data_IF_241052944503
#
_entry.id   IF_241052944503
#
_cell.length_a   1.000
_cell.length_b   1.000
_cell.length_c   1.000
_cell.angle_alpha   90.00
_cell.angle_beta   90.00
_cell.angle_gamma   90.00
#
_symmetry.space_group_name_H-M   'P 1'
#
loop_
_entity.id
_entity.type
_entity.pdbx_description
1 polymer ?
#
# COMPACT_ATOMS: atom_id res chain seq x y z
N UNK A 1 -3.63 -12.84 -24.29
CA UNK A 1 -2.55 -12.43 -23.68
C UNK A 1 -2.35 -11.43 -22.81
N UNK A 2 -2.35 -11.32 -21.68
CA UNK A 2 -2.55 -10.14 -20.24
C UNK A 2 -0.72 -9.74 -20.21
N UNK A 3 -0.47 -9.02 -21.04
CA UNK A 3 0.99 -8.49 -20.84
C UNK A 3 0.86 -7.95 -19.54
N UNK A 4 1.69 -8.48 -18.81
CA UNK A 4 1.79 -7.47 -17.49
C UNK A 4 2.45 -6.73 -17.54
N UNK A 5 1.03 -5.62 -16.89
CA UNK A 5 1.97 -4.24 -16.96
C UNK A 5 3.02 -4.15 -15.88
N UNK A 6 4.49 -3.54 -16.63
CA UNK A 6 5.87 -3.43 -16.36
C UNK A 6 5.57 -2.39 -15.01
N UNK A 7 4.83 -1.45 -15.03
CA UNK A 7 4.46 -0.30 -14.11
C UNK A 7 3.48 -0.88 -12.91
N UNK A 8 3.55 -1.95 -12.15
CA UNK A 8 3.10 -2.30 -11.15
C UNK A 8 3.24 -2.16 -9.58
N UNK A 9 2.39 -1.67 -8.82
CA UNK A 9 2.57 -2.28 -7.43
C UNK A 9 2.87 -3.12 -6.99
N UNK A 10 3.71 -3.96 -6.40
CA UNK A 10 4.17 -5.68 -6.45
C UNK A 10 3.44 -5.67 -5.01
N UNK A 11 2.47 -6.71 -5.29
CA UNK A 11 1.84 -7.90 -4.18
C UNK A 11 2.33 -8.30 -2.69
N UNK A 12 3.23 -8.01 -1.70
CA UNK A 12 3.11 -8.65 -1.20
C UNK A 12 2.50 -8.73 -0.22
N UNK A 13 3.05 -9.89 0.96
CA UNK A 13 1.71 -10.27 2.17
C UNK A 13 2.43 -9.09 3.57
N UNK A 14 1.00 -8.95 3.67
CA UNK A 14 0.14 -7.45 4.64
C UNK A 14 1.19 -8.27 6.01
N UNK A 15 1.99 -7.55 6.21
CA UNK A 15 2.16 -7.77 8.10
C UNK A 15 1.55 -7.45 8.88
N UNK A 16 0.90 -8.09 9.77
CA UNK A 16 -0.56 -8.08 11.18
C UNK A 16 0.81 -7.42 12.25
N UNK A 17 1.08 -6.31 12.56
CA UNK A 17 2.06 -6.26 13.80
C UNK A 17 1.57 -6.65 15.20
N UNK A 18 -0.13 -6.01 15.39
CA UNK A 18 -0.42 -6.52 16.52
C UNK A 18 -2.09 -6.11 16.47
N UNK A 19 -3.13 -7.09 16.77
CA UNK A 19 -4.20 -7.29 16.92
C UNK A 19 -5.31 -7.28 18.14
N UNK A 20 -5.98 -6.59 18.48
CA UNK A 20 -7.19 -6.89 19.71
C UNK A 20 -8.34 -8.27 19.10
N UNK A 21 -8.20 -8.05 17.87
CA UNK A 21 -9.06 -9.39 17.39
C UNK A 21 -8.77 -9.97 16.48
N UNK A 22 -9.28 -10.91 15.62
CA UNK A 22 -8.52 -12.01 14.21
C UNK A 22 -9.35 -10.76 13.42
N UNK A 23 -7.93 -10.47 12.59
CA UNK A 23 -8.07 -10.11 11.15
C UNK A 23 -7.61 -10.90 9.75
N UNK A 24 -8.84 -11.04 9.22
CA UNK A 24 -7.91 -12.21 8.19
C UNK A 24 -6.93 -11.82 7.07
N UNK A 25 -5.72 -12.17 6.72
CA UNK A 25 -4.28 -11.82 5.91
C UNK A 25 -5.25 -11.94 4.20
N UNK A 26 -6.31 -12.69 4.26
CA UNK A 26 -6.66 -12.99 2.71
C UNK A 26 -8.10 -11.36 2.27
N UNK A 27 -8.48 -11.06 3.57
CA UNK A 27 -9.18 -9.98 3.13
C UNK A 27 -8.54 -8.28 2.93
N UNK A 28 -7.57 -8.79 4.20
CA UNK A 28 -6.27 -7.79 4.31
C UNK A 28 -6.05 -7.43 2.85
N UNK A 29 -5.47 -8.22 2.37
CA UNK A 29 -5.09 -8.64 1.06
C UNK A 29 -5.59 -7.80 -0.44
N UNK A 30 -7.38 -8.53 -0.08
CA UNK A 30 -8.33 -7.95 -1.20
C UNK A 30 -8.43 -6.52 -0.89
N UNK A 31 -8.27 -6.02 0.52
CA UNK A 31 -8.64 -4.57 0.70
C UNK A 31 -7.00 -3.95 -0.16
N UNK A 32 -6.53 -3.95 0.11
CA UNK A 32 -4.93 -3.81 -0.40
C UNK A 32 -4.74 -3.54 -2.18
N UNK A 33 -5.25 -4.76 -2.53
CA UNK A 33 -5.61 -4.70 -4.19
C UNK A 33 -6.85 -4.12 -4.65
N UNK A 34 -7.41 -3.94 -3.86
CA UNK A 34 -8.46 -2.90 -4.52
C UNK A 34 -8.31 -1.36 -4.57
N UNK A 35 -6.92 -1.17 -3.32
CA UNK A 35 -6.60 0.15 -3.49
C UNK A 35 -4.88 0.36 -3.82
N UNK A 36 -4.62 -0.72 -4.69
CA UNK A 36 -3.59 -0.71 -5.43
C UNK A 36 -3.56 0.29 -6.78
N UNK A 37 -4.73 0.27 -7.35
CA UNK A 37 -4.67 1.18 -8.62
C UNK A 37 -4.72 2.58 -8.08
N UNK A 38 -5.20 3.34 -7.18
CA UNK A 38 -5.28 4.39 -6.43
C UNK A 38 -3.64 5.07 -6.27
N UNK A 39 -2.80 3.92 -5.18
CA UNK A 39 -1.54 3.86 -4.79
C UNK A 39 -0.44 4.01 -6.20
N UNK A 40 -1.10 3.10 -7.04
CA UNK A 40 -0.42 3.15 -8.83
C UNK A 40 -0.33 4.33 -9.02
N UNK A 41 -1.79 5.43 -9.30
CA UNK A 41 -1.67 6.57 -9.64
C UNK A 41 -0.70 7.59 -8.65
N UNK A 42 -0.66 7.31 -7.58
CA UNK A 42 0.33 8.30 -6.75
C UNK A 42 2.08 8.24 -7.16
N UNK A 43 2.25 6.78 -7.36
CA UNK A 43 3.54 6.51 -7.60
C UNK A 43 3.98 6.85 -9.55
N UNK A 44 2.79 6.58 -10.27
CA UNK A 44 3.16 7.27 -11.46
C UNK A 44 3.72 8.76 -11.78
N UNK A 45 3.06 9.24 -11.28
CA UNK A 45 3.02 11.10 -10.62
C UNK A 45 4.91 11.54 -10.28
N UNK A 46 5.04 10.00 -9.50
CA UNK A 46 6.22 10.32 -8.88
C UNK A 46 7.56 9.61 -9.68
N UNK A 47 7.50 8.61 -10.40
CA UNK A 47 7.74 8.01 -10.90
C UNK A 47 8.54 8.57 -12.74
N UNK A 48 7.89 9.74 -12.77
CA UNK A 48 8.46 10.73 -14.14
C UNK A 48 9.65 11.32 -14.10
N UNK A 49 9.96 11.65 -12.21
CA UNK A 49 10.89 12.40 -11.74
C UNK A 49 11.49 11.22 -10.96
N UNK A 50 11.48 10.45 -10.48
CA UNK A 50 12.70 9.53 -9.95
C UNK A 50 12.28 8.44 -10.48
N UNK A 51 13.69 7.74 -11.64
CA UNK A 51 13.68 6.78 -11.97
C UNK A 51 14.19 5.33 -11.20
N UNK A 52 13.62 4.22 -12.01
CA UNK A 52 14.08 2.98 -11.27
C UNK A 52 12.76 2.41 -10.23
N UNK A 53 13.25 1.13 -9.57
CA UNK A 53 11.79 0.86 -8.29
C UNK A 53 11.64 2.09 -7.15
N UNK A 54 10.60 1.89 -6.73
CA UNK A 54 10.21 3.17 -5.50
C UNK A 54 9.39 1.82 -4.30
N UNK A 55 9.61 2.60 -3.43
CA UNK A 55 9.17 1.90 -2.10
C UNK A 55 8.73 2.70 -1.23
N UNK A 56 7.43 2.42 -0.47
CA UNK A 56 6.99 3.42 0.57
C UNK A 56 6.32 2.41 1.62
N UNK A 57 6.95 2.17 2.38
CA UNK A 57 6.54 1.69 3.81
C UNK A 57 5.79 2.15 5.13
N UNK A 58 4.22 1.68 4.88
CA UNK A 58 3.19 2.17 5.76
C UNK A 58 3.32 1.34 6.88
N UNK A 59 2.61 2.12 7.81
CA UNK A 59 2.46 1.35 9.23
C UNK A 59 1.00 1.95 9.31
N UNK A 60 -0.18 1.23 9.20
CA UNK A 60 -1.34 1.66 9.82
C UNK A 60 -2.29 1.23 10.92
N UNK A 61 -3.27 1.54 11.17
CA UNK A 61 -4.50 1.08 12.18
C UNK A 61 -5.90 1.04 11.64
N UNK A 62 -6.18 -0.38 11.34
CA UNK A 62 -7.89 -0.51 10.70
C UNK A 62 -8.33 -1.02 12.45
N UNK A 63 -9.74 -0.04 12.36
CA UNK A 63 -10.38 -0.21 13.59
C UNK A 63 -11.66 -0.49 12.86
N UNK A 64 -12.26 -1.99 13.76
CA UNK A 64 -13.70 -2.25 13.49
C UNK A 64 -14.76 -1.49 13.79
N UNK A 65 -15.52 -1.05 12.93
CA UNK A 65 -16.66 0.00 12.77
C UNK A 65 -17.98 -1.31 12.45
N UNK A 66 -18.63 -2.06 13.33
CA UNK A 66 -19.60 -2.91 13.10
C UNK A 66 -19.02 -3.88 11.95
N UNK A 67 -19.49 -4.29 10.96
CA UNK A 67 -19.26 -5.01 9.66
C UNK A 67 -17.90 -4.56 9.03
N UNK A 68 -17.67 -3.27 8.72
CA UNK A 68 -16.79 -2.92 8.63
C UNK A 68 -15.46 -2.38 9.23
N UNK A 69 -14.13 -2.37 8.40
CA UNK A 69 -12.79 -1.99 9.03
C UNK A 69 -12.52 -0.37 8.74
N UNK A 70 -12.07 0.65 9.23
CA UNK A 70 -11.57 1.73 8.58
C UNK A 70 -10.00 1.81 9.28
N UNK A 71 -9.49 2.89 8.37
CA UNK A 71 -7.97 2.93 8.59
C UNK A 71 -8.48 4.23 9.51
N UNK A 72 -8.16 4.50 10.94
CA UNK A 72 -8.14 5.29 11.96
C UNK A 72 -6.77 6.10 11.90
N UNK A 73 -5.52 5.28 11.83
CA UNK A 73 -4.52 5.83 11.73
C UNK A 73 -3.25 5.70 10.73
N UNK A 74 -2.61 6.21 10.06
CA UNK A 74 -1.52 5.96 9.09
C UNK A 74 -0.20 6.46 9.43
N UNK A 75 1.05 6.03 9.14
CA UNK A 75 2.20 6.57 9.64
C UNK A 75 3.31 5.90 8.74
N UNK A 76 3.77 7.07 8.14
CA UNK A 76 5.02 6.65 7.06
C UNK A 76 6.60 5.83 8.41
N UNK A 77 6.71 4.69 7.73
CA UNK A 77 8.16 3.51 8.00
C UNK A 77 9.43 4.51 7.40
N UNK A 78 9.25 4.43 6.15
CA UNK A 78 10.30 4.60 5.49
C UNK A 78 9.77 4.59 4.25
N UNK A 79 10.31 5.56 3.38
CA UNK A 79 10.40 5.54 1.43
C UNK A 79 11.79 5.87 0.94
N UNK A 80 11.86 5.17 0.01
CA UNK A 80 12.66 5.88 -1.07
C UNK A 80 12.64 6.72 -1.90
N UNK A 81 11.52 7.46 -1.93
CA UNK A 81 10.98 8.70 -2.97
C UNK A 81 10.85 9.20 -1.83
N UNK A 82 12.02 10.60 -2.12
CA UNK A 82 11.83 11.95 -1.63
C UNK A 82 11.05 13.07 -1.94
N UNK A 83 9.40 12.51 -2.07
CA UNK A 83 8.64 13.28 -2.17
C UNK A 83 7.52 13.43 -1.29
N UNK A 84 7.04 13.92 -0.69
CA UNK A 84 6.29 14.10 0.51
C UNK A 84 4.93 14.12 -0.05
N UNK A 85 4.73 14.62 -1.36
CA UNK A 85 3.44 14.46 -2.16
C UNK A 85 2.63 13.29 -2.44
N UNK A 86 3.46 12.07 -2.64
CA UNK A 86 3.42 11.09 -3.17
C UNK A 86 3.07 10.24 -1.33
N UNK A 87 3.90 10.39 -0.89
CA UNK A 87 3.74 10.33 0.71
C UNK A 87 2.30 10.07 1.22
N UNK A 88 1.90 11.25 1.30
CA UNK A 88 0.73 12.00 1.40
C UNK A 88 -0.81 11.19 0.67
N UNK A 89 -0.46 11.35 -0.75
CA UNK A 89 -1.49 10.57 -1.96
C UNK A 89 -1.63 9.02 -1.30
N UNK A 90 -0.87 8.34 -1.05
CA UNK A 90 -0.36 6.90 -0.87
C UNK A 90 -1.30 6.86 0.45
N UNK A 91 -0.96 7.64 1.59
CA UNK A 91 -1.84 7.83 3.03
C UNK A 91 -3.09 8.14 2.61
N UNK A 92 -3.66 9.18 1.70
CA UNK A 92 -5.11 9.49 1.48
C UNK A 92 -5.87 8.33 0.64
N UNK A 93 -4.91 7.32 -0.12
CA UNK A 93 -5.81 6.49 -0.80
C UNK A 93 -5.97 5.52 0.43
N UNK A 94 -5.50 5.36 0.80
CA UNK A 94 -5.97 4.54 2.51
C UNK A 94 -6.96 4.70 3.31
N UNK A 95 -7.19 5.91 3.41
CA UNK A 95 -8.07 6.66 4.65
C UNK A 95 -9.33 6.44 3.51
N UNK A 96 -9.80 6.36 2.22
CA UNK A 96 -10.62 5.74 1.42
C UNK A 96 -11.03 4.27 1.25
N UNK A 97 -9.90 3.32 1.55
CA UNK A 97 -9.95 2.08 1.13
C UNK A 97 -10.59 1.36 2.31
N UNK A 98 -11.09 0.13 2.00
CA UNK A 98 -12.37 -0.33 2.80
C UNK A 98 -11.87 -1.63 3.09
N UNK A 99 -11.51 -1.69 4.08
CA UNK A 99 -11.25 -2.65 5.11
C UNK A 99 -11.52 -3.59 6.23
N UNK A 100 -11.04 -4.88 6.14
CA UNK A 100 -12.25 -5.98 6.76
C UNK A 100 -12.55 -5.31 7.86
N UNK A 101 -13.03 -5.63 8.59
CA UNK A 101 -13.61 -5.52 10.24
C UNK A 101 -12.57 -6.29 10.67
N UNK A 102 -11.83 -6.17 11.97
CA UNK A 102 -11.24 -6.59 12.88
C UNK A 102 -12.84 -7.97 13.78
N UNK A 103 -12.52 -8.78 13.94
CA UNK A 103 -13.55 -9.34 14.14
C UNK A 103 -13.65 -9.18 15.97
N UNK A 104 -14.62 -8.78 16.75
CA UNK A 104 -15.12 -8.65 17.85
C UNK A 104 -14.83 -7.36 17.61
N UNK A 105 -14.65 -6.41 16.91
CA UNK A 105 -14.59 -4.85 16.93
C UNK A 105 -13.58 -4.14 17.36
N UNK A 106 -12.05 -4.84 17.39
CA UNK A 106 -11.34 -4.76 17.35
C UNK A 106 -10.71 -3.56 16.55
N UNK A 107 -8.77 -3.72 16.98
CA UNK A 107 -7.93 -2.71 15.90
C UNK A 107 -7.01 -3.57 15.43
N UNK A 108 -6.24 -3.67 14.55
CA UNK A 108 -5.78 -4.22 13.67
C UNK A 108 -4.57 -3.48 13.39
N UNK A 109 -3.26 -3.48 13.78
CA UNK A 109 -2.18 -2.71 13.23
C UNK A 109 -1.36 -3.05 12.40
N UNK A 110 -1.51 -2.90 11.29
CA UNK A 110 -1.06 -3.82 9.91
C UNK A 110 0.41 -2.67 9.31
N UNK A 111 1.63 -3.25 8.81
CA UNK A 111 2.96 -2.99 8.07
C UNK A 111 2.49 -3.52 6.59
N UNK A 112 2.80 -2.80 5.47
CA UNK A 112 2.50 -3.07 4.26
C UNK A 112 3.48 -1.84 3.69
N UNK A 113 4.66 -2.68 2.95
CA UNK A 113 5.13 -1.70 1.78
C UNK A 113 4.84 -1.84 0.43
N UNK A 114 4.29 -0.75 -0.24
CA UNK A 114 3.96 -0.58 -1.44
C UNK A 114 5.68 -0.46 -2.24
N UNK A 115 5.36 -1.28 -3.67
CA UNK A 115 6.53 -1.28 -3.96
C UNK A 115 6.28 -0.69 -5.33
N UNK A 116 7.03 0.18 -5.88
CA UNK A 116 6.39 0.35 -7.99
C UNK A 116 7.43 0.07 -8.68
N UNK A 117 7.25 -0.90 -9.07
CA UNK A 117 8.52 -1.32 -10.36
C UNK A 117 8.33 -0.50 -11.32
N UNK A 118 9.01 0.70 -11.65
CA UNK A 118 9.23 1.31 -13.03
C UNK A 118 10.13 0.30 -13.90
N UNK A 119 9.47 0.79 -15.34
CA UNK A 119 10.52 -0.09 -16.09
C UNK A 119 11.80 0.43 -15.80
N UNK A 120 13.14 -0.33 -16.19
CA UNK A 120 14.65 0.45 -16.01
C UNK A 120 14.83 1.42 -16.84
N UNK A 121 15.40 2.67 -16.40
CA UNK A 121 15.21 3.94 -17.41
C UNK A 121 16.32 3.53 -17.90
N UNK A 122 16.53 4.34 -19.52
CA UNK A 122 17.31 3.95 -20.23
C UNK A 122 18.78 4.06 -20.11
N UNK A 123 19.56 3.69 -19.09
CA UNK A 123 20.77 3.27 -18.35
C UNK A 123 21.01 2.03 -17.64
N UNK A 124 20.10 1.25 -17.06
CA UNK A 124 19.94 0.04 -16.45
C UNK A 124 19.43 -1.08 -17.26
N UNK A 125 18.95 -1.28 -18.66
CA UNK A 125 19.82 -2.21 -19.43
C UNK A 125 20.87 -2.63 -19.79
N UNK A 126 21.87 -3.19 -18.59
CA UNK A 126 23.14 -3.95 -18.48
C UNK A 126 23.03 -4.78 -20.05
N UNK A 127 24.23 -5.10 -20.04
CA UNK A 127 24.58 -6.29 -21.55
C UNK A 127 23.77 -7.48 -21.57
#
# INVERSE_FOLDING_TARGET
PDVPDPRRVEQVEPLVESSSGRIDAEDLRLALQAVTPLVQQCFEDAAQRNPGTQEVKLRFTVEGEGEAGKMNRGELISSTIPDPMVQACVLDSLLDARFPAPRLGGTARVVYPFRFRAPPGPGEAGP
#
